data_IF_982885356120
#
_entry.id   IF_982885356120
#
_cell.length_a   1.000
_cell.length_b   1.000
_cell.length_c   1.000
_cell.angle_alpha   90.00
_cell.angle_beta   90.00
_cell.angle_gamma   90.00
#
_symmetry.space_group_name_H-M   'P 1'
#
loop_
_entity.id
_entity.type
_entity.pdbx_description
1 polymer ?
#
# COMPACT_ATOMS: atom_id res chain seq x y z
N UNK A 1 -17.39 -12.65 -0.10
CA UNK A 1 -18.00 -11.32 -0.87
C UNK A 1 -19.13 -11.74 -1.97
N UNK A 2 -18.82 -13.41 -2.70
CA UNK A 2 -20.07 -13.56 -3.61
C UNK A 2 -19.52 -13.00 -4.80
N UNK A 3 -18.77 -12.50 -5.47
CA UNK A 3 -18.21 -11.68 -6.61
C UNK A 3 -17.28 -12.66 -7.28
N UNK A 4 -18.02 -13.60 -8.53
CA UNK A 4 -17.54 -14.48 -9.87
C UNK A 4 -16.15 -13.05 -10.23
N UNK A 5 -15.34 -13.66 -10.04
CA UNK A 5 -13.74 -13.02 -10.58
C UNK A 5 -13.03 -13.92 -11.00
N UNK A 6 -12.09 -13.67 -12.41
CA UNK A 6 -11.04 -14.67 -12.96
C UNK A 6 -9.80 -13.97 -12.74
N UNK A 7 -9.00 -14.48 -11.99
CA UNK A 7 -7.57 -14.76 -11.46
C UNK A 7 -6.77 -14.78 -12.97
N UNK A 8 -5.66 -13.36 -13.72
CA UNK A 8 -5.28 -13.53 -14.72
C UNK A 8 -3.61 -13.36 -14.01
N UNK A 9 -2.63 -13.83 -14.46
CA UNK A 9 -1.56 -14.49 -13.75
C UNK A 9 -0.47 -14.16 -15.05
N UNK A 10 0.86 -14.23 -14.62
CA UNK A 10 2.08 -13.89 -15.42
C UNK A 10 2.35 -12.83 -15.92
N UNK A 11 1.85 -11.84 -15.58
CA UNK A 11 2.73 -9.86 -15.68
C UNK A 11 3.93 -9.77 -15.41
N UNK A 12 4.63 -9.22 -15.83
CA UNK A 12 5.93 -8.94 -15.48
C UNK A 12 5.90 -7.90 -14.35
N UNK A 13 5.17 -6.82 -14.76
CA UNK A 13 5.65 -5.52 -14.50
C UNK A 13 4.08 -4.61 -13.84
N UNK A 14 3.93 -3.89 -13.77
CA UNK A 14 2.99 -2.60 -12.77
C UNK A 14 2.42 -2.43 -14.55
N UNK A 15 3.43 -1.87 -14.87
CA UNK A 15 3.39 -1.42 -16.60
C UNK A 15 2.96 -2.37 -17.88
N UNK A 16 2.70 -3.81 -17.45
CA UNK A 16 2.11 -5.02 -18.24
C UNK A 16 0.88 -4.82 -17.55
N UNK A 17 0.43 -4.68 -16.85
CA UNK A 17 -1.23 -4.83 -16.49
C UNK A 17 -1.52 -3.43 -16.86
N UNK A 18 -0.97 -2.76 -16.79
CA UNK A 18 -1.44 -1.03 -16.99
C UNK A 18 -2.03 -1.43 -18.67
N UNK A 19 -1.34 -1.70 -19.11
CA UNK A 19 -1.14 -1.93 -20.49
C UNK A 19 -2.61 -3.14 -21.15
N UNK A 20 -2.43 -4.31 -20.49
CA UNK A 20 -3.56 -5.16 -20.14
C UNK A 20 -5.11 -4.12 -20.07
N UNK A 21 -5.33 -3.20 -18.72
CA UNK A 21 -6.61 -2.67 -18.84
C UNK A 21 -6.65 -1.63 -19.90
N UNK A 22 -5.67 -1.13 -20.16
CA UNK A 22 -5.91 -0.46 -21.62
C UNK A 22 -6.14 -1.14 -22.84
N UNK A 23 -5.79 -2.32 -23.14
CA UNK A 23 -6.60 -3.28 -24.52
C UNK A 23 -7.78 -4.04 -24.07
N UNK A 24 -8.40 -3.78 -22.54
CA UNK A 24 -9.39 -4.29 -22.15
C UNK A 24 -8.75 -5.97 -21.98
N UNK A 25 -8.56 -6.12 -21.76
CA UNK A 25 -7.86 -7.98 -21.62
C UNK A 25 -7.88 -8.08 -19.92
N UNK A 26 -8.13 -7.50 -19.15
CA UNK A 26 -8.74 -7.15 -17.39
C UNK A 26 -8.95 -6.04 -17.49
N UNK A 27 -10.22 -5.85 -16.43
CA UNK A 27 -10.94 -4.99 -16.38
C UNK A 27 -10.69 -4.55 -14.62
N UNK A 28 -10.10 -4.71 -13.67
CA UNK A 28 -9.76 -5.03 -12.31
C UNK A 28 -8.12 -5.32 -11.76
N UNK A 29 -7.41 -4.52 -11.08
CA UNK A 29 -6.11 -5.11 -10.92
C UNK A 29 -6.01 -4.42 -9.33
N UNK A 30 -5.40 -4.47 -8.22
CA UNK A 30 -4.94 -3.64 -7.30
C UNK A 30 -3.49 -3.23 -7.39
N UNK A 31 -3.26 -2.28 -7.20
CA UNK A 31 -1.94 -1.53 -7.04
C UNK A 31 -1.63 -1.16 -5.62
N UNK A 32 -0.44 -1.13 -5.17
CA UNK A 32 0.60 -0.42 -4.24
C UNK A 32 0.29 0.99 -4.24
N UNK A 33 -0.19 2.41 -3.73
CA UNK A 33 -0.01 3.18 -3.69
C UNK A 33 1.39 3.82 -4.44
N UNK A 34 2.36 3.49 -4.45
CA UNK A 34 3.72 4.13 -5.34
C UNK A 34 3.29 3.43 -7.03
N UNK A 35 2.49 2.06 -6.67
CA UNK A 35 2.63 1.94 -8.59
C UNK A 35 1.10 2.98 -8.84
N UNK A 36 0.06 2.74 -7.69
CA UNK A 36 -0.96 3.65 -8.66
C UNK A 36 -0.59 4.81 -8.93
N UNK A 37 0.38 5.85 -8.02
CA UNK A 37 0.37 7.72 -8.19
C UNK A 37 1.39 7.72 -9.40
N UNK A 38 2.27 6.55 -9.32
CA UNK A 38 3.66 6.88 -10.53
C UNK A 38 3.30 5.96 -11.89
N UNK A 39 2.64 5.70 -11.82
CA UNK A 39 2.25 4.70 -13.51
C UNK A 39 0.72 4.32 -13.11
N UNK A 40 -0.27 4.02 -12.74
CA UNK A 40 -1.93 4.05 -13.21
C UNK A 40 -2.62 5.37 -13.21
N UNK A 41 -2.07 6.54 -12.57
CA UNK A 41 -2.82 7.60 -12.43
C UNK A 41 -2.42 8.29 -13.72
N UNK A 42 -0.95 8.16 -14.55
CA UNK A 42 -0.79 9.06 -15.98
C UNK A 42 -1.30 8.18 -16.80
N UNK A 43 -1.36 6.80 -16.39
CA UNK A 43 -1.05 5.63 -17.80
C UNK A 43 -3.31 5.34 -18.30
N UNK A 44 -3.96 5.63 -17.03
CA UNK A 44 -5.06 5.00 -16.85
C UNK A 44 -6.03 6.04 -16.47
N UNK A 45 -5.66 6.62 -15.45
CA UNK A 45 -7.07 7.54 -14.32
C UNK A 45 -6.95 8.94 -14.94
N UNK A 46 -5.74 9.51 -15.49
CA UNK A 46 -5.89 10.86 -16.18
C UNK A 46 -6.44 10.82 -17.69
N UNK A 47 -6.03 9.39 -18.48
CA UNK A 47 -7.10 9.34 -19.80
C UNK A 47 -8.39 8.91 -19.47
N UNK A 48 -8.72 8.91 -18.27
CA UNK A 48 -10.04 8.24 -18.50
C UNK A 48 -10.39 6.78 -19.17
N UNK A 49 -9.79 5.76 -18.67
CA UNK A 49 -9.45 4.61 -19.02
C UNK A 49 -10.03 3.52 -18.05
N UNK A 50 -9.00 4.12 -16.42
CA UNK A 50 -9.72 3.26 -15.55
C UNK A 50 -10.21 4.55 -14.69
N UNK A 51 -11.03 3.92 -13.46
CA UNK A 51 -11.53 4.61 -12.72
C UNK A 51 -10.51 3.96 -10.98
N UNK A 52 -10.53 4.50 -10.15
CA UNK A 52 -10.30 4.17 -8.64
C UNK A 52 -11.15 3.82 -8.04
N UNK A 53 -11.58 2.14 -7.61
CA UNK A 53 -13.00 2.42 -6.97
C UNK A 53 -12.95 2.33 -5.73
N UNK A 54 -11.64 2.19 -4.55
CA UNK A 54 -11.53 2.37 -2.97
C UNK A 54 -9.92 2.21 -2.91
N UNK A 55 -10.10 2.32 -1.65
CA UNK A 55 -8.58 2.39 -1.25
C UNK A 55 -9.14 1.39 0.17
N UNK A 56 -7.44 0.34 0.51
CA UNK A 56 -7.47 -0.16 1.31
C UNK A 56 -6.55 0.27 2.15
N UNK A 57 -6.95 1.11 3.21
CA UNK A 57 -5.84 1.64 4.51
C UNK A 57 -5.17 0.74 5.48
N UNK A 58 -4.00 1.03 5.54
CA UNK A 58 -3.23 0.30 6.73
C UNK A 58 -4.14 0.63 8.34
N UNK A 59 -3.78 -0.06 8.93
CA UNK A 59 -4.82 0.32 10.20
C UNK A 59 -3.30 1.08 11.28
N UNK A 60 -3.80 1.95 11.77
CA UNK A 60 -3.01 2.95 12.98
C UNK A 60 -2.98 2.13 14.03
N UNK A 61 -1.79 2.83 14.83
CA UNK A 61 -1.76 2.41 16.55
C UNK A 61 -3.12 2.59 17.28
N UNK A 62 -4.17 3.56 16.95
CA UNK A 62 -5.33 4.27 17.23
C UNK A 62 -6.44 3.05 17.07
N UNK A 63 -6.25 2.28 16.07
CA UNK A 63 -6.98 1.55 15.59
C UNK A 63 -7.87 2.15 14.21
N UNK A 64 -7.39 2.95 13.68
CA UNK A 64 -7.81 4.03 12.50
C UNK A 64 -7.48 4.01 11.43
N UNK A 65 -8.07 3.37 10.59
CA UNK A 65 -7.44 3.71 9.00
C UNK A 65 -6.57 4.91 8.40
N UNK A 66 -5.66 4.08 8.26
CA UNK A 66 -4.86 5.50 7.55
C UNK A 66 -4.24 5.07 5.88
N UNK A 67 -5.28 6.37 4.94
CA UNK A 67 -5.47 6.23 3.73
C UNK A 67 -4.42 6.87 3.33
N UNK A 68 -4.15 7.29 2.06
CA UNK A 68 -3.57 8.37 1.63
C UNK A 68 -4.17 9.73 1.20
N UNK A 69 -3.71 10.58 1.85
CA UNK A 69 -4.54 12.32 1.54
C UNK A 69 -4.55 12.54 -0.17
N UNK A 70 -3.76 11.80 -1.02
CA UNK A 70 -4.10 11.90 -2.52
C UNK A 70 -5.28 11.61 -2.95
N UNK A 71 -5.56 10.24 -2.74
CA UNK A 71 -6.40 9.41 -2.55
C UNK A 71 -7.68 10.02 -2.14
N UNK A 72 -7.89 10.84 -0.75
CA UNK A 72 -8.83 11.17 -0.37
C UNK A 72 -9.43 12.76 -1.07
N UNK A 73 -8.38 13.50 -1.77
CA UNK A 73 -8.19 14.54 -2.61
C UNK A 73 -9.12 14.02 -3.80
N UNK A 74 -8.72 12.86 -4.31
CA UNK A 74 -9.34 12.35 -5.63
C UNK A 74 -10.94 11.95 -5.45
N UNK A 75 -11.72 11.56 -4.73
CA UNK A 75 -12.91 11.34 -3.68
C UNK A 75 -12.27 9.61 -3.55
N UNK A 76 -11.06 9.34 -3.60
CA UNK A 76 -11.03 7.53 -3.47
C UNK A 76 -11.43 7.09 -2.06
N UNK A 77 -12.78 6.34 -1.32
CA UNK A 77 -13.45 6.04 -0.64
C UNK A 77 -12.55 4.68 0.01
N UNK A 78 -12.70 4.53 1.60
CA UNK A 78 -12.29 3.55 1.88
C UNK A 78 -13.25 2.04 1.12
N UNK A 79 -12.80 0.84 1.33
CA UNK A 79 -13.57 0.22 0.96
C UNK A 79 -14.45 -0.64 2.18
N UNK A 80 -14.41 -0.05 3.19
CA UNK A 80 -15.46 -0.39 4.07
C UNK A 80 -16.52 0.91 4.18
N UNK A 81 -16.69 1.64 3.82
CA UNK A 81 -16.96 3.17 2.90
C UNK A 81 -18.09 2.50 1.63
N UNK A 82 -17.77 1.94 0.81
CA UNK A 82 -18.24 1.84 -0.02
C UNK A 82 -19.10 0.07 0.30
N UNK A 83 -18.25 -0.78 0.51
CA UNK A 83 -19.33 -1.94 1.53
C UNK A 83 -20.52 -1.52 2.09
N UNK A 84 -20.25 -0.65 2.97
CA UNK A 84 -21.62 -0.16 3.97
C UNK A 84 -22.77 0.73 3.14
N UNK A 85 -22.09 1.31 1.83
CA UNK A 85 -23.20 1.88 0.78
C UNK A 85 -23.77 1.10 0.13
N UNK A 86 -22.82 -0.13 -0.35
CA UNK A 86 -23.55 -1.00 -1.09
C UNK A 86 -24.81 -2.20 0.23
N UNK A 87 -23.82 -2.36 1.09
CA UNK A 87 -24.74 -3.33 2.07
C UNK A 87 -25.36 -2.96 3.17
N UNK A 88 -25.41 -2.00 3.41
CA UNK A 88 -26.15 -0.70 4.83
C UNK A 88 -25.22 -1.54 5.98
N UNK A 89 -24.48 -2.41 5.98
CA UNK A 89 -23.79 -2.15 7.10
C UNK A 89 -21.86 -2.46 6.82
N UNK A 90 -21.56 -1.99 7.83
CA UNK A 90 -19.73 -2.36 7.79
C UNK A 90 -19.47 -3.70 7.77
N UNK A 91 -18.33 -3.89 7.01
CA UNK A 91 -18.03 -5.45 6.95
C UNK A 91 -17.42 -6.22 8.31
N UNK A 92 -17.61 -7.48 8.32
CA UNK A 92 -17.32 -7.94 9.24
C UNK A 92 -17.46 -9.33 9.46
N UNK A 93 -16.31 -10.00 10.15
CA UNK A 93 -16.34 -11.20 10.08
C UNK A 93 -14.84 -11.84 9.74
N UNK A 94 -14.96 -13.16 9.76
CA UNK A 94 -13.31 -13.88 9.53
C UNK A 94 -12.88 -13.32 8.40
N UNK A 95 -13.47 -13.40 7.26
CA UNK A 95 -12.69 -13.12 6.01
C UNK A 95 -12.74 -11.54 5.47
N UNK A 96 -13.21 -11.19 6.49
CA UNK A 96 -12.87 -9.67 6.71
C UNK A 96 -11.70 -9.00 7.27
N UNK A 97 -11.94 -10.06 9.00
CA UNK A 97 -11.02 -9.93 9.55
C UNK A 97 -9.38 -10.20 8.60
N UNK A 98 -9.51 -11.55 8.03
CA UNK A 98 -8.21 -11.81 6.71
C UNK A 98 -7.96 -11.19 5.99
N UNK A 99 -8.76 -9.98 5.53
CA UNK A 99 -8.65 -9.02 4.60
C UNK A 99 -7.71 -7.60 4.95
N UNK A 100 -8.19 -7.43 6.20
CA UNK A 100 -7.47 -6.54 6.99
C UNK A 100 -5.98 -6.66 7.62
N UNK A 101 -5.92 -7.79 8.10
CA UNK A 101 -4.80 -8.95 8.42
C UNK A 101 -3.95 -9.04 7.44
N UNK A 102 -4.15 -9.11 6.54
CA UNK A 102 -3.46 -9.52 5.07
C UNK A 102 -2.65 -7.83 4.79
N UNK A 103 -3.51 -7.23 4.56
CA UNK A 103 -3.66 -5.84 3.95
C UNK A 103 -2.25 -4.74 4.92
N UNK A 104 -2.62 -4.95 6.05
CA UNK A 104 -1.62 -4.58 7.16
C UNK A 104 -0.66 -5.11 7.36
N UNK A 105 -0.44 -6.31 7.35
CA UNK A 105 1.30 -6.79 6.94
C UNK A 105 1.67 -6.53 5.62
N UNK A 106 1.06 -6.84 4.89
CA UNK A 106 1.37 -6.47 3.23
C UNK A 106 2.11 -4.71 3.47
N UNK A 107 1.28 -3.41 3.89
CA UNK A 107 1.49 -2.22 4.04
C UNK A 107 2.72 -2.07 4.58
N UNK A 108 2.94 -2.52 6.13
CA UNK A 108 4.08 -2.28 6.59
C UNK A 108 5.07 -3.34 6.90
N UNK A 109 5.00 -4.41 6.02
CA UNK A 109 6.53 -5.29 5.78
C UNK A 109 6.77 -4.96 4.06
N UNK A 110 5.93 -3.86 3.48
CA UNK A 110 6.60 -3.82 1.77
C UNK A 110 7.74 -4.17 1.69
N UNK A 111 9.02 -3.25 1.88
CA UNK A 111 9.77 -3.04 2.23
C UNK A 111 10.70 -3.25 3.37
N UNK A 112 11.53 -4.37 3.32
CA UNK A 112 12.21 -4.63 4.78
C UNK A 112 13.57 -4.72 4.35
N UNK A 113 14.56 -4.04 5.35
CA UNK A 113 15.67 -3.84 5.23
C UNK A 113 15.86 -4.62 6.51
N UNK A 114 17.08 -5.95 5.87
CA UNK A 114 17.94 -6.81 7.05
C UNK A 114 19.48 -7.05 7.00
N UNK A 115 19.59 -7.21 7.89
CA UNK A 115 21.00 -7.62 7.98
C UNK A 115 21.06 -8.89 7.96
N UNK A 116 22.95 -9.69 7.37
CA UNK A 116 22.66 -11.16 7.67
C UNK A 116 22.68 -11.97 8.91
N UNK A 117 22.74 -13.11 9.30
CA UNK A 117 22.90 -13.26 10.66
C UNK A 117 23.94 -13.09 11.02
N UNK A 118 24.70 -12.77 12.17
CA UNK A 118 25.87 -12.91 13.06
C UNK A 118 26.43 -11.46 12.74
N UNK A 119 25.36 -10.41 12.32
CA UNK A 119 26.00 -8.95 12.21
C UNK A 119 25.98 -8.34 13.25
N UNK A 120 26.85 -7.55 13.58
CA UNK A 120 27.22 -7.04 15.15
C UNK A 120 25.73 -6.24 15.32
N UNK A 121 25.35 -6.16 16.74
CA UNK A 121 24.84 -4.97 17.06
C UNK A 121 24.67 -3.61 17.01
N UNK A 122 25.87 -3.48 17.16
CA UNK A 122 26.41 -2.22 16.73
C UNK A 122 26.04 -1.19 15.33
N UNK A 123 26.57 -2.19 14.31
CA UNK A 123 26.19 -2.04 13.05
C UNK A 123 24.91 -2.10 12.60
N UNK A 124 24.09 -2.99 13.35
CA UNK A 124 22.36 -2.62 13.48
C UNK A 124 22.01 -1.47 14.11
N UNK A 125 22.77 -1.41 15.29
CA UNK A 125 22.19 0.36 15.83
C UNK A 125 22.45 1.43 14.97
N UNK A 126 23.87 1.57 14.10
CA UNK A 126 24.56 2.34 13.34
C UNK A 126 23.19 2.91 12.05
N UNK A 127 22.44 1.45 11.70
CA UNK A 127 21.84 1.34 10.34
C UNK A 127 20.38 1.81 10.86
N UNK A 128 19.96 1.66 11.90
CA UNK A 128 18.98 1.57 12.49
C UNK A 128 18.61 3.39 12.81
N UNK A 129 20.00 4.06 13.20
CA UNK A 129 19.85 5.37 13.68
C UNK A 129 20.16 6.38 11.95
N UNK A 130 20.68 5.58 11.08
CA UNK A 130 21.18 6.24 9.84
C UNK A 130 19.51 6.16 9.24
N UNK A 131 18.86 5.17 9.33
CA UNK A 131 17.35 5.00 8.75
C UNK A 131 16.52 6.10 9.48
N UNK A 132 16.44 6.48 10.89
CA UNK A 132 15.53 7.46 11.97
C UNK A 132 16.12 8.99 11.34
N UNK A 133 17.66 9.24 11.15
CA UNK A 133 18.18 10.04 10.44
C UNK A 133 17.62 10.52 9.29
N UNK A 134 17.67 9.81 8.08
CA UNK A 134 17.09 10.40 7.20
C UNK A 134 15.55 10.79 6.90
N UNK A 135 14.88 10.31 7.78
CA UNK A 135 13.13 10.78 8.49
C UNK A 135 13.23 12.43 8.26
N UNK A 136 14.06 13.18 8.94
CA UNK A 136 14.17 14.19 9.26
C UNK A 136 15.56 15.45 8.06
N UNK A 137 15.62 14.62 7.19
CA UNK A 137 16.46 15.00 6.34
C UNK A 137 15.24 15.55 5.16
N UNK A 138 15.70 17.22 4.92
CA UNK A 138 14.59 17.55 4.18
C UNK A 138 14.67 17.72 2.58
N UNK A 139 15.99 17.39 2.29
CA UNK A 139 16.12 17.36 0.71
C UNK A 139 16.24 15.80 0.51
N UNK A 140 16.27 14.78 1.29
CA UNK A 140 15.49 12.97 0.85
C UNK A 140 14.35 13.08 0.89
N UNK A 141 13.55 13.73 2.05
CA UNK A 141 12.12 13.89 2.09
C UNK A 141 11.23 14.24 0.33
N UNK A 142 12.14 16.09 -0.04
CA UNK A 142 11.39 16.05 -0.78
C UNK A 142 11.81 15.32 -2.33
N UNK A 143 13.51 14.93 -2.28
CA UNK A 143 13.31 14.19 -3.28
C UNK A 143 12.69 12.59 -3.37
N UNK A 144 12.36 12.03 -2.27
CA UNK A 144 11.28 10.92 -2.08
C UNK A 144 9.60 11.16 -2.61
N UNK A 145 9.14 12.73 -2.08
CA UNK A 145 8.05 12.90 -2.25
C UNK A 145 7.74 12.78 -4.15
N UNK A 146 8.96 13.46 -4.52
CA UNK A 146 8.97 14.18 -6.29
C UNK A 146 8.70 12.73 -7.10
N UNK A 147 9.71 11.65 -6.86
CA UNK A 147 9.78 10.58 -7.45
C UNK A 147 8.38 9.70 -7.09
N UNK A 148 8.48 9.28 -5.92
CA UNK A 148 7.38 8.31 -5.35
C UNK A 148 5.68 8.50 -4.79
N UNK A 149 5.44 10.16 -4.92
CA UNK A 149 4.32 10.79 -4.92
C UNK A 149 3.62 10.72 -3.68
N UNK A 150 4.71 10.94 -2.83
CA UNK A 150 3.96 10.09 -1.02
C UNK A 150 4.87 10.75 0.05
N UNK A 151 4.70 11.06 1.50
CA UNK A 151 5.90 10.82 2.27
C UNK A 151 6.45 9.69 2.65
N UNK A 152 7.52 9.68 2.78
CA UNK A 152 8.60 8.59 3.23
C UNK A 152 7.75 8.08 4.83
N UNK A 153 7.70 6.72 5.03
CA UNK A 153 6.80 5.98 5.57
C UNK A 153 8.26 5.19 6.47
N UNK A 154 8.71 5.00 7.99
CA UNK A 154 9.11 4.27 8.65
C UNK A 154 8.68 3.63 9.58
N UNK A 155 9.02 2.02 9.69
CA UNK A 155 8.52 1.20 10.49
C UNK A 155 10.19 0.57 11.65
N UNK A 156 10.05 1.41 12.51
CA UNK A 156 11.53 0.76 13.45
C UNK A 156 11.44 -0.41 13.70
N UNK A 157 12.61 -1.25 14.36
CA UNK A 157 12.65 -2.28 14.73
C UNK A 157 11.95 -2.83 15.35
N UNK A 158 11.68 -2.59 16.45
CA UNK A 158 10.23 -3.00 16.95
C UNK A 158 8.78 -2.86 17.10
N UNK A 159 8.51 -1.66 15.68
CA UNK A 159 7.43 -1.91 15.55
C UNK A 159 7.26 -2.94 14.42
N UNK A 160 8.22 -3.12 13.69
CA UNK A 160 8.11 -4.27 12.71
C UNK A 160 8.22 -5.93 13.00
N UNK A 161 9.10 -6.02 14.31
CA UNK A 161 8.91 -6.81 14.94
C UNK A 161 7.50 -7.38 15.23
N UNK A 162 6.59 -6.26 15.92
CA UNK A 162 5.46 -6.98 16.60
C UNK A 162 4.60 -7.17 15.47
N UNK A 163 4.98 -6.63 14.03
CA UNK A 163 4.17 -6.33 12.84
C UNK A 163 4.06 -7.90 12.23
N UNK A 164 6.02 -8.62 12.07
CA UNK A 164 5.91 -9.83 12.19
C UNK A 164 5.39 -10.99 13.20
N UNK A 165 5.41 -10.83 14.10
CA UNK A 165 4.44 -11.36 15.14
C UNK A 165 3.33 -11.99 15.16
N UNK A 166 2.80 -11.09 14.37
CA UNK A 166 0.84 -11.12 14.52
C UNK A 166 1.13 -11.61 12.89
N UNK A 167 1.86 -11.53 11.90
CA UNK A 167 1.58 -12.20 10.52
C UNK A 167 1.84 -13.63 10.53
#
# INVERSE_FOLDING_TARGET
>A
MGTDYKVVTGFQSVGAINKAIAQGEINFMLSTLPGYETQAVPQLIETGIAIPMWQLGAVGSDGKQLGSPDLAKRGVAFFEDVYKEAHGKMPSGPKYDALVMSNDSSAKLARVVMMPPGASNEALAELRKGFVSIMKDREFIAEYQKIIKMDPILFTGPQAEQSLAKA
#
